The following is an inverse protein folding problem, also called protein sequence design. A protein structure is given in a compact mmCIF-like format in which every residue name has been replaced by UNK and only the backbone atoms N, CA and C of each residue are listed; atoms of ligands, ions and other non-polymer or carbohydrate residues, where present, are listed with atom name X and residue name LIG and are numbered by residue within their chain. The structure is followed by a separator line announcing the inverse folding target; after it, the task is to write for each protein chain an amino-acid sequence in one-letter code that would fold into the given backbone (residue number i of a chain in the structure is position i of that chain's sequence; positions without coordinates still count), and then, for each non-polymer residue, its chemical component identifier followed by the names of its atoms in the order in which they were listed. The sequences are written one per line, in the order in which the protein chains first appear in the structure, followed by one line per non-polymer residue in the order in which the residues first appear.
data_IF_218793680541
#
_entry.id   IF_218793680541
#
_cell.length_a   1.000
_cell.length_b   1.000
_cell.length_c   1.000
_cell.angle_alpha   90.00
_cell.angle_beta   90.00
_cell.angle_gamma   90.00
#
_symmetry.space_group_name_H-M   'P 1'
#
loop_
_entity.id
_entity.type
_entity.pdbx_description
1 polymer ?
#
# COMPACT_ATOMS: atom_id res chain seq x y z
N UNK A 1 -8.92 15.79 15.28
CA UNK A 1 -9.59 14.59 14.12
C UNK A 1 -10.16 15.81 13.25
N UNK A 2 -10.39 15.77 12.21
CA UNK A 2 -11.28 16.57 11.02
C UNK A 2 -12.33 16.72 10.92
N UNK A 3 -12.97 17.77 11.00
CA UNK A 3 -14.32 17.90 10.99
C UNK A 3 -14.75 17.28 9.33
N UNK A 4 -13.86 17.49 8.52
CA UNK A 4 -13.96 16.72 6.97
C UNK A 4 -14.20 15.31 7.20
N UNK A 5 -13.29 14.07 7.77
CA UNK A 5 -13.49 13.03 7.59
C UNK A 5 -14.30 12.60 9.13
N UNK A 6 -15.16 13.39 9.64
CA UNK A 6 -16.31 12.67 10.65
C UNK A 6 -17.75 13.24 9.57
N UNK A 7 -17.39 14.05 8.97
CA UNK A 7 -18.74 14.61 7.73
C UNK A 7 -18.84 13.34 7.05
N UNK A 8 -17.29 12.87 6.18
CA UNK A 8 -17.88 11.71 5.69
C UNK A 8 -17.83 10.39 6.06
N UNK A 9 -18.05 10.31 7.00
CA UNK A 9 -18.41 8.99 7.75
C UNK A 9 -19.65 8.88 8.32
N UNK A 10 -20.55 10.10 8.42
CA UNK A 10 -21.52 10.76 8.76
C UNK A 10 -22.33 10.38 7.67
N UNK A 11 -21.77 10.59 6.60
CA UNK A 11 -22.42 10.28 5.30
C UNK A 11 -22.78 9.31 4.56
N UNK A 12 -21.25 8.56 4.53
CA UNK A 12 -21.54 6.91 4.57
C UNK A 12 -22.38 6.19 5.79
N UNK A 13 -22.28 6.50 6.41
CA UNK A 13 -23.94 5.98 7.58
C UNK A 13 -25.10 6.07 7.10
N UNK A 14 -25.04 7.46 6.64
CA UNK A 14 -26.53 7.69 6.66
C UNK A 14 -26.55 7.14 4.97
N UNK A 15 -26.02 6.22 4.18
CA UNK A 15 -26.29 5.93 2.77
C UNK A 15 -25.87 6.72 2.01
N UNK A 16 -25.81 8.20 2.30
CA UNK A 16 -25.36 9.28 1.08
C UNK A 16 -24.40 8.92 0.06
N UNK A 17 -24.79 8.66 -1.00
CA UNK A 17 -24.36 8.54 -2.74
C UNK A 17 -23.68 9.92 -3.37
N UNK A 18 -22.86 10.50 -3.19
CA UNK A 18 -22.08 11.52 -4.22
C UNK A 18 -22.56 11.22 -5.33
N UNK A 19 -23.48 11.64 -6.38
CA UNK A 19 -23.69 11.77 -7.98
C UNK A 19 -23.03 12.55 -8.33
N UNK A 20 -22.33 11.88 -9.49
CA UNK A 20 -21.13 12.28 -10.39
C UNK A 20 -21.52 14.01 -11.20
N UNK A 21 -21.13 14.79 -10.99
CA UNK A 21 -21.53 16.06 -12.00
C UNK A 21 -21.34 15.75 -13.54
N UNK A 22 -22.62 15.58 -13.97
CA UNK A 22 -22.93 15.51 -15.45
C UNK A 22 -21.47 16.28 -16.45
N UNK A 23 -21.52 17.43 -16.16
CA UNK A 23 -21.20 19.01 -16.49
C UNK A 23 -20.51 19.51 -15.51
N UNK A 24 -19.43 19.27 -14.95
CA UNK A 24 -18.94 19.85 -13.73
C UNK A 24 -18.24 21.54 -14.70
N UNK A 25 -18.51 22.27 -13.19
CA UNK A 25 -18.15 23.64 -13.92
C UNK A 25 -16.65 23.77 -14.13
N UNK A 26 -16.50 24.75 -15.05
CA UNK A 26 -14.97 24.75 -15.81
C UNK A 26 -14.03 25.49 -14.62
N UNK A 27 -12.91 24.99 -14.87
CA UNK A 27 -11.61 25.29 -13.46
C UNK A 27 -11.69 26.87 -13.87
N UNK A 28 -12.08 27.38 -12.57
CA UNK A 28 -11.70 29.14 -12.13
C UNK A 28 -10.21 29.29 -13.23
N UNK A 29 -10.19 30.15 -14.29
CA UNK A 29 -8.93 30.73 -14.69
C UNK A 29 -8.10 31.37 -13.56
N UNK A 30 -8.32 31.94 -12.80
CA UNK A 30 -7.07 32.18 -11.68
C UNK A 30 -7.36 31.68 -10.79
N UNK A 31 -7.10 29.95 -11.22
CA UNK A 31 -6.71 28.77 -10.24
C UNK A 31 -5.03 29.14 -9.97
N UNK A 32 -4.35 29.04 -11.16
CA UNK A 32 -2.91 28.92 -11.01
C UNK A 32 -2.07 30.24 -10.33
N UNK A 33 -3.25 31.46 -9.87
CA UNK A 33 -2.61 32.82 -8.77
C UNK A 33 -2.92 32.48 -7.42
N UNK A 34 -3.67 31.35 -7.39
CA UNK A 34 -4.08 30.32 -6.28
C UNK A 34 -2.79 29.43 -5.99
N UNK A 35 -1.44 28.88 -6.63
CA UNK A 35 -1.22 27.76 -6.65
C UNK A 35 0.60 28.43 -5.54
N UNK A 36 0.48 27.89 -4.48
CA UNK A 36 1.55 28.46 -3.40
C UNK A 36 2.91 27.87 -3.79
N UNK A 37 3.96 28.33 -3.95
CA UNK A 37 5.64 27.85 -4.18
C UNK A 37 5.47 26.51 -3.55
N UNK A 38 6.04 25.57 -4.01
CA UNK A 38 6.35 23.98 -3.29
C UNK A 38 7.42 24.91 -2.22
N UNK A 39 8.30 25.03 -2.36
CA UNK A 39 9.55 25.85 -1.14
C UNK A 39 8.51 26.58 0.03
N UNK A 40 7.80 27.43 -0.30
CA UNK A 40 6.97 28.16 0.57
C UNK A 40 5.98 27.49 1.38
N UNK A 41 5.46 26.18 0.93
CA UNK A 41 4.57 25.75 1.76
C UNK A 41 5.23 25.09 2.17
N UNK A 42 6.53 24.21 1.65
CA UNK A 42 7.72 23.26 3.14
C UNK A 42 8.20 24.00 4.34
N UNK A 43 8.23 25.72 3.88
CA UNK A 43 8.61 26.23 4.92
C UNK A 43 7.50 27.02 5.90
N UNK A 44 6.25 27.05 5.43
CA UNK A 44 4.94 26.91 6.11
C UNK A 44 4.17 25.83 7.10
N UNK A 45 4.92 24.52 6.59
CA UNK A 45 4.71 23.68 7.35
C UNK A 45 5.72 23.03 7.94
N UNK A 46 6.65 23.74 8.50
CA UNK A 46 8.00 23.25 9.10
C UNK A 46 8.68 21.88 8.18
N UNK A 47 8.84 22.10 7.07
CA UNK A 47 9.21 20.74 6.41
C UNK A 47 10.38 20.69 6.08
N UNK A 48 11.19 22.16 6.31
CA UNK A 48 11.88 22.62 5.59
C UNK A 48 13.45 21.57 5.80
N UNK A 49 13.78 21.52 7.15
CA UNK A 49 14.54 20.69 8.02
C UNK A 49 14.75 18.77 7.23
N UNK A 50 13.60 18.54 6.70
CA UNK A 50 13.50 17.14 5.91
C UNK A 50 13.19 17.12 5.09
N UNK A 51 13.62 18.38 3.88
CA UNK A 51 13.76 18.30 2.38
C UNK A 51 15.26 18.40 1.85
N UNK A 52 15.58 16.94 1.92
CA UNK A 52 16.77 15.99 2.09
C UNK A 52 17.22 15.78 0.79
N UNK A 53 17.77 15.09 0.49
CA UNK A 53 18.22 14.47 -0.83
C UNK A 53 17.95 13.03 -0.80
N UNK A 54 17.35 11.95 -1.24
CA UNK A 54 16.93 10.63 -0.87
C UNK A 54 17.43 9.86 -2.37
N UNK A 55 18.78 9.61 -2.69
CA UNK A 55 19.12 8.98 -3.69
C UNK A 55 18.90 7.82 -3.45
N UNK A 56 18.64 7.22 -4.89
CA UNK A 56 18.48 5.47 -4.87
C UNK A 56 19.75 5.25 -4.74
N UNK A 57 19.91 4.24 -3.61
CA UNK A 57 20.82 3.13 -3.35
C UNK A 57 21.10 1.75 -3.79
N UNK A 58 21.39 1.11 -4.51
CA UNK A 58 21.64 -0.39 -5.11
C UNK A 58 22.16 -0.62 -3.46
N UNK A 59 21.22 -1.48 -2.57
CA UNK A 59 21.34 -2.49 -1.58
C UNK A 59 20.89 -3.47 -1.59
N UNK A 60 22.24 -4.33 -1.76
CA UNK A 60 21.66 -5.87 -1.94
C UNK A 60 21.38 -6.08 -0.06
N UNK A 61 20.57 -6.85 0.04
CA UNK A 61 20.77 -7.55 1.55
C UNK A 61 20.05 -9.22 1.30
N UNK A 62 21.02 -9.18 2.03
CA UNK A 62 20.68 -11.09 2.02
C UNK A 62 20.38 -11.27 3.70
N UNK A 63 19.09 -11.28 3.45
CA UNK A 63 18.17 -12.05 5.21
C UNK A 63 18.31 -13.62 5.40
N UNK A 64 19.21 -13.74 6.27
CA UNK A 64 18.41 -15.29 6.60
C UNK A 64 17.14 -15.91 6.62
N UNK A 65 16.03 -15.00 7.28
CA UNK A 65 14.85 -15.70 7.24
C UNK A 65 14.32 -14.22 6.65
N UNK A 66 12.87 -14.56 6.39
CA UNK A 66 11.85 -13.43 5.61
C UNK A 66 10.55 -13.69 6.54
N UNK A 67 9.63 -12.70 6.52
CA UNK A 67 8.07 -12.86 7.00
C UNK A 67 7.59 -11.97 5.84
N UNK A 68 6.77 -12.77 5.27
CA UNK A 68 5.67 -12.22 4.05
C UNK A 68 4.79 -11.90 4.59
N UNK A 69 3.67 -10.91 4.83
CA UNK A 69 2.67 -10.96 5.06
C UNK A 69 1.72 -11.47 4.22
N UNK A 70 0.29 -12.22 4.10
CA UNK A 70 -0.73 -12.07 3.17
C UNK A 70 -1.82 -10.81 2.95
N UNK A 71 -1.61 -9.54 3.50
CA UNK A 71 -2.28 -8.55 3.79
C UNK A 71 -1.72 -7.43 3.61
N UNK A 72 -1.00 -6.75 2.64
CA UNK A 72 -0.42 -6.25 2.50
C UNK A 72 -0.65 -4.41 1.92
N UNK A 73 -2.05 -4.92 1.68
CA UNK A 73 -2.75 -3.50 0.38
C UNK A 73 -4.22 -3.37 1.37
N UNK A 74 -4.81 -2.18 0.69
CA UNK A 74 -6.23 -2.02 1.24
C UNK A 74 -7.59 -3.12 0.84
N UNK A 75 -6.93 -4.10 -0.12
CA UNK A 75 -8.08 -5.04 -0.83
C UNK A 75 -7.93 -6.15 0.21
N UNK A 76 -8.97 -7.28 -0.21
CA UNK A 76 -8.59 -8.15 0.39
C UNK A 76 -7.61 -8.83 0.55
N UNK A 77 -7.17 -9.53 2.11
CA UNK A 77 -6.32 -10.76 2.18
C UNK A 77 -6.03 -11.86 0.98
N UNK A 78 -4.46 -12.01 0.50
CA UNK A 78 -4.34 -13.10 -0.04
C UNK A 78 -4.50 -14.42 0.96
N UNK A 79 -5.04 -15.13 0.20
CA UNK A 79 -5.44 -17.12 0.96
C UNK A 79 -3.77 -17.86 0.78
N UNK A 80 -2.99 -17.94 1.65
CA UNK A 80 -1.84 -19.18 1.66
C UNK A 80 -2.17 -20.37 0.88
N UNK A 81 -1.29 -20.33 -0.16
CA UNK A 81 -0.75 -21.35 -1.42
C UNK A 81 0.39 -22.44 -0.89
N UNK A 82 0.61 -21.99 0.24
CA UNK A 82 2.27 -22.73 0.50
C UNK A 82 1.86 -23.20 1.98
N UNK A 83 2.41 -24.57 2.25
CA UNK A 83 2.81 -25.40 3.17
C UNK A 83 4.16 -25.66 4.22
N UNK A 84 4.24 -25.35 5.42
CA UNK A 84 4.85 -26.30 6.24
C UNK A 84 5.89 -26.98 5.76
N UNK A 85 7.53 -26.82 5.22
CA UNK A 85 8.14 -27.76 4.61
C UNK A 85 7.93 -27.55 3.17
N UNK A 86 7.65 -26.60 2.81
CA UNK A 86 7.85 -26.64 0.70
C UNK A 86 8.68 -26.44 0.48
N UNK A 87 9.10 -26.14 -0.47
CA UNK A 87 10.52 -25.48 -1.32
C UNK A 87 9.61 -23.99 -2.17
N UNK A 88 10.73 -22.75 -2.04
CA UNK A 88 9.79 -21.85 -2.86
C UNK A 88 11.06 -21.27 -3.48
N UNK A 89 11.05 -20.79 -4.57
CA UNK A 89 11.72 -19.54 -5.56
C UNK A 89 11.27 -18.52 -5.60
N UNK A 90 12.12 -17.74 -6.18
CA UNK A 90 11.56 -15.94 -5.97
C UNK A 90 10.84 -16.08 -7.01
N UNK A 91 9.65 -15.03 -6.67
CA UNK A 91 8.38 -15.40 -7.69
C UNK A 91 7.58 -16.16 -7.47
N UNK A 92 7.77 -17.18 -6.83
CA UNK A 92 6.53 -17.99 -6.78
C UNK A 92 5.47 -16.96 -5.71
N UNK A 93 4.23 -17.89 -6.17
CA UNK A 93 2.65 -17.64 -5.50
C UNK A 93 3.00 -18.36 -4.03
N UNK A 94 2.69 -17.66 -2.83
CA UNK A 94 2.90 -17.50 -1.47
C UNK A 94 1.31 -17.39 -0.93
N UNK A 95 0.95 -16.98 -1.47
CA UNK A 95 -0.40 -16.13 -1.52
C UNK A 95 -0.77 -15.66 -2.78
N UNK A 96 -2.45 -16.67 -2.93
CA UNK A 96 -3.13 -16.38 -3.72
C UNK A 96 -4.28 -15.62 -3.45
N UNK A 97 -4.89 -14.37 -4.79
CA UNK A 97 -5.30 -14.04 -4.70
C UNK A 97 -6.88 -14.17 -4.58
N UNK A 98 -7.77 -13.34 -3.97
CA UNK A 98 -9.37 -13.70 -4.00
C UNK A 98 -9.94 -13.64 -5.27
N UNK A 99 -10.80 -14.57 -5.84
CA UNK A 99 -10.88 -13.76 -7.10
C UNK A 99 -12.54 -12.97 -7.08
N UNK A 100 -13.24 -13.09 -6.42
CA UNK A 100 -13.94 -12.79 -5.37
C UNK A 100 -14.27 -11.89 -5.37
N UNK A 101 -12.85 -11.10 -4.63
CA UNK A 101 -12.84 -9.44 -4.20
C UNK A 101 -11.54 -9.01 -4.93
N UNK A 102 -11.52 -8.03 -4.76
CA UNK A 102 -10.59 -6.92 -5.30
C UNK A 102 -9.08 -7.41 -4.18
N UNK A 103 -7.94 -7.80 -4.80
CA UNK A 103 -6.75 -8.23 -4.30
C UNK A 103 -5.75 -8.79 -5.28
N UNK A 104 -4.93 -8.57 -5.00
CA UNK A 104 -3.45 -9.21 -5.56
C UNK A 104 -2.60 -10.28 -4.66
N UNK A 105 -2.18 -11.30 -5.71
CA UNK A 105 -1.32 -12.65 -5.07
C UNK A 105 -0.32 -12.08 -4.65
N UNK A 106 0.20 -13.10 -3.30
CA UNK A 106 1.85 -12.12 -2.83
C UNK A 106 2.94 -13.66 -3.36
N UNK A 107 4.09 -12.82 -3.53
CA UNK A 107 5.11 -13.24 -4.15
C UNK A 107 6.03 -13.78 -3.16
N UNK A 108 6.70 -14.95 -3.42
CA UNK A 108 7.69 -14.58 -2.80
C UNK A 108 9.29 -13.76 -3.28
N UNK A 109 9.99 -13.12 -2.44
CA UNK A 109 10.76 -12.34 -2.65
C UNK A 109 12.14 -13.10 -2.64
N UNK A 110 12.43 -14.33 -1.78
CA UNK A 110 13.48 -15.25 -1.72
C UNK A 110 13.18 -16.60 -2.25
N UNK A 111 14.28 -16.81 -2.32
CA UNK A 111 14.06 -18.98 -2.56
C UNK A 111 14.57 -19.11 -0.99
N UNK A 112 13.67 -20.36 -0.93
CA UNK A 112 13.76 -21.32 0.10
C UNK A 112 12.91 -22.03 0.86
N UNK A 113 13.00 -22.55 2.22
CA UNK A 113 11.88 -23.46 2.75
C UNK A 113 11.12 -23.18 3.50
N UNK A 114 9.97 -23.32 3.11
CA UNK A 114 8.41 -22.59 4.25
C UNK A 114 8.98 -23.23 5.62
N UNK A 115 8.84 -22.31 6.84
CA UNK A 115 9.32 -22.96 8.16
C UNK A 115 7.32 -22.61 8.94
N UNK A 116 6.88 -21.59 8.11
CA UNK A 116 5.46 -21.33 9.02
C UNK A 116 4.72 -20.74 7.74
N UNK A 117 3.86 -21.41 7.90
CA UNK A 117 2.46 -20.65 6.96
C UNK A 117 1.10 -20.45 7.47
N UNK A 118 0.52 -19.66 7.15
CA UNK A 118 -1.03 -19.64 8.30
C UNK A 118 -1.54 -18.49 7.25
N UNK A 119 -2.77 -17.72 7.67
CA UNK A 119 -3.91 -17.15 6.75
C UNK A 119 -3.40 -15.62 7.09
N UNK A 120 -1.99 -15.43 7.73
CA UNK A 120 -1.79 -14.36 7.89
C UNK A 120 -0.02 -13.62 7.29
N UNK A 121 0.19 -14.58 6.93
CA UNK A 121 2.09 -14.82 6.68
C UNK A 121 2.59 -16.03 6.83
N UNK A 122 3.38 -16.20 5.43
CA UNK A 122 3.97 -17.11 5.21
C UNK A 122 5.82 -16.76 5.95
N UNK A 123 6.34 -17.36 6.29
CA UNK A 123 7.74 -17.60 7.09
C UNK A 123 8.52 -18.19 6.01
N UNK A 124 9.78 -18.21 5.36
CA UNK A 124 10.72 -18.53 4.85
C UNK A 124 11.98 -18.58 5.22
N UNK A 125 12.68 -19.63 5.55
CA UNK A 125 14.29 -19.84 5.62
C UNK A 125 15.29 -19.60 4.40
N UNK A 126 16.20 -18.94 4.30
CA UNK A 126 17.21 -19.08 2.95
C UNK A 126 18.14 -20.41 2.86
N UNK A 127 18.63 -20.80 3.92
CA UNK A 127 19.18 -21.75 4.44
C UNK A 127 18.82 -23.18 4.11
#
# INVERSE_FOLDING_TARGET
RSLIAEFKNNMRKAGVKITPVENPEPVNPHREYRKVPMNRLKERLGLTKYDVDAPLVDLAVDPGRVKIMLSQHIGAPAKVNVKSGDVVSVGDIVGKANEEAMGVSVHSSVSGKVIEANDNFVIIDIK
#
